data_IF_954153694482
#
_entry.id   IF_954153694482
#
_cell.length_a   1.000
_cell.length_b   1.000
_cell.length_c   1.000
_cell.angle_alpha   90.00
_cell.angle_beta   90.00
_cell.angle_gamma   90.00
#
_symmetry.space_group_name_H-M   'P 1'
#
loop_
_entity.id
_entity.type
_entity.pdbx_description
1 polymer ?
#
# COMPACT_ATOMS: atom_id res chain seq x y z
N UNK A 1 10.77 -2.50 2.04
CA UNK A 1 9.56 -2.08 2.87
C UNK A 1 9.73 -2.12 4.38
N UNK A 2 10.66 -1.35 5.41
CA UNK A 2 10.62 -1.56 6.39
C UNK A 2 10.13 -0.22 7.22
N UNK A 3 9.30 0.56 6.83
CA UNK A 3 9.06 1.94 6.88
C UNK A 3 7.36 1.48 6.67
N UNK A 4 6.36 0.87 6.68
CA UNK A 4 5.04 0.63 6.76
C UNK A 4 4.18 -0.22 7.50
N UNK A 5 3.43 0.04 8.65
CA UNK A 5 3.12 -0.55 9.66
C UNK A 5 1.61 -0.52 9.35
N UNK A 6 1.20 -1.94 9.55
CA UNK A 6 -0.59 -1.93 9.17
C UNK A 6 -0.87 -2.99 9.95
N UNK A 7 -2.18 -3.04 10.06
CA UNK A 7 -3.25 -4.66 11.00
C UNK A 7 -3.61 -5.68 9.90
N UNK A 8 -2.52 -5.51 8.60
CA UNK A 8 -3.33 -6.51 7.54
C UNK A 8 -3.00 -8.06 7.41
N UNK A 9 -4.15 -8.42 7.73
CA UNK A 9 -4.26 -9.81 7.61
C UNK A 9 -3.44 -10.81 6.74
N UNK A 10 -2.30 -10.63 7.15
CA UNK A 10 -1.19 -11.68 6.51
C UNK A 10 -1.50 -13.03 6.13
N UNK A 11 -2.10 -13.80 6.94
CA UNK A 11 -3.15 -15.37 6.43
C UNK A 11 -4.02 -15.19 5.42
N UNK A 12 -5.16 -14.04 5.41
CA UNK A 12 -6.25 -13.72 4.41
C UNK A 12 -5.19 -13.27 2.87
N UNK A 13 -4.30 -12.27 3.08
CA UNK A 13 -3.27 -12.33 1.95
C UNK A 13 -2.79 -13.37 1.02
N UNK A 14 -2.36 -14.40 1.92
CA UNK A 14 -1.48 -15.69 1.70
C UNK A 14 -2.55 -16.45 0.72
N UNK A 15 -3.85 -16.88 1.47
CA UNK A 15 -5.09 -17.53 1.07
C UNK A 15 -5.56 -16.54 -0.35
N UNK A 16 -5.58 -15.42 -0.01
CA UNK A 16 -6.00 -14.81 -1.76
C UNK A 16 -4.61 -14.88 -2.97
N UNK A 17 -3.31 -15.20 -2.48
CA UNK A 17 -2.40 -15.15 -3.46
C UNK A 17 -2.46 -16.66 -3.79
N UNK A 18 -2.98 -17.55 -3.27
CA UNK A 18 -2.73 -19.22 -3.88
C UNK A 18 -4.14 -19.53 -4.22
N UNK A 19 -5.48 -18.72 -4.15
CA UNK A 19 -6.64 -18.87 -4.69
C UNK A 19 -6.51 -18.51 -6.08
N UNK A 20 -5.88 -17.33 -6.44
CA UNK A 20 -5.87 -16.88 -7.60
C UNK A 20 -4.46 -17.33 -8.70
N UNK A 21 -4.02 -18.26 -7.82
CA UNK A 21 -2.91 -18.36 -8.64
C UNK A 21 -2.02 -17.61 -9.55
N UNK A 22 -2.07 -16.31 -9.70
CA UNK A 22 -0.88 -15.65 -10.46
C UNK A 22 -0.09 -15.24 -9.66
N UNK A 23 1.69 -14.88 -10.46
CA UNK A 23 2.80 -14.81 -9.94
C UNK A 23 2.79 -14.08 -8.50
N UNK A 24 2.43 -12.73 -8.76
CA UNK A 24 2.40 -11.84 -7.43
C UNK A 24 0.83 -11.46 -6.55
N UNK A 25 0.75 -10.98 -5.52
CA UNK A 25 -0.21 -10.47 -5.05
C UNK A 25 0.33 -8.90 -4.28
N UNK A 26 -0.18 -8.30 -4.54
CA UNK A 26 -0.08 -6.58 -3.22
C UNK A 26 -0.68 -6.10 -2.55
N UNK A 27 -0.56 -5.66 -1.46
CA UNK A 27 -1.44 -5.09 -1.11
C UNK A 27 -2.24 -3.36 -1.32
N UNK A 28 -3.03 -3.06 -1.45
CA UNK A 28 -3.46 -2.44 -1.94
C UNK A 28 -4.46 -1.37 -0.58
N UNK A 29 -3.92 0.07 -0.65
CA UNK A 29 -4.95 0.79 0.23
C UNK A 29 -5.03 2.03 -0.36
N UNK A 30 -6.05 2.65 0.88
CA UNK A 30 -6.18 4.05 0.33
C UNK A 30 -6.39 4.92 1.44
N UNK A 31 -4.96 5.68 1.73
CA UNK A 31 -4.57 6.03 2.41
C UNK A 31 -5.38 7.81 2.46
N UNK A 32 -5.93 8.29 3.91
CA UNK A 32 -6.23 9.32 3.74
C UNK A 32 -5.11 10.73 3.19
N UNK A 33 -5.57 11.52 2.58
CA UNK A 33 -5.20 12.93 1.63
C UNK A 33 -4.38 13.53 2.63
N UNK A 34 -2.97 13.80 2.68
CA UNK A 34 -2.34 14.58 2.83
C UNK A 34 -2.10 16.32 3.13
N UNK A 35 -3.53 16.17 1.62
CA UNK A 35 -3.42 17.78 1.31
C UNK A 35 -5.49 17.98 1.19
N UNK A 36 -5.92 19.45 1.76
CA UNK A 36 -7.23 19.50 1.64
C UNK A 36 -7.49 19.16 -0.31
N UNK A 37 -8.63 18.58 -0.62
CA UNK A 37 -9.08 18.56 -2.19
C UNK A 37 -10.09 19.73 -2.55
N UNK A 38 -10.14 20.43 -3.41
CA UNK A 38 -11.01 21.64 -4.15
C UNK A 38 -11.76 20.68 -5.58
N UNK A 39 -12.68 20.85 -5.24
CA UNK A 39 -13.48 20.86 -6.89
C UNK A 39 -13.85 22.05 -6.94
N UNK A 40 -13.14 22.41 -8.28
CA UNK A 40 -13.93 23.95 -8.91
C UNK A 40 -14.86 23.91 -10.02
N UNK A 41 -15.32 24.60 -10.51
CA UNK A 41 -15.75 25.35 -11.69
C UNK A 41 -15.20 26.32 -12.47
N UNK A 42 -14.35 26.39 -13.41
CA UNK A 42 -13.35 27.70 -13.12
C UNK A 42 -12.88 28.34 -11.85
N UNK A 43 -12.80 29.67 -11.60
CA UNK A 43 -11.88 29.82 -10.75
C UNK A 43 -12.92 29.58 -9.41
N UNK A 44 -14.06 29.38 -9.56
CA UNK A 44 -15.28 29.21 -8.04
C UNK A 44 -15.02 28.01 -7.72
N UNK A 45 -14.58 27.57 -6.56
CA UNK A 45 -14.42 26.50 -5.62
C UNK A 45 -15.98 25.69 -4.98
N UNK A 46 -16.27 25.27 -5.64
CA UNK A 46 -17.96 24.24 -5.39
C UNK A 46 -17.91 23.03 -4.32
N UNK A 47 -16.27 22.89 -4.11
CA UNK A 47 -16.70 22.22 -2.86
C UNK A 47 -15.06 22.00 -1.95
N UNK A 48 -14.62 21.94 -0.72
CA UNK A 48 -13.60 21.88 -0.38
C UNK A 48 -13.63 20.44 0.59
N UNK A 49 -12.93 20.08 1.13
CA UNK A 49 -12.52 18.68 1.48
C UNK A 49 -11.32 18.40 2.39
N UNK A 50 -11.32 18.61 3.66
CA UNK A 50 -9.74 18.34 4.55
C UNK A 50 -9.94 17.12 4.51
N UNK A 51 -8.37 16.91 3.61
CA UNK A 51 -7.83 14.98 4.19
C UNK A 51 -9.26 14.40 3.76
N UNK A 52 -9.62 14.49 2.15
CA UNK A 52 -10.64 13.33 2.02
C UNK A 52 -9.61 11.83 2.05
N UNK A 53 -10.56 10.73 2.22
CA UNK A 53 -9.66 9.61 2.02
C UNK A 53 -9.63 9.75 0.33
N UNK A 54 -8.75 8.99 -0.67
CA UNK A 54 -7.93 9.25 -2.12
C UNK A 54 -8.90 7.97 -2.73
N UNK A 55 -9.31 8.25 -3.67
CA UNK A 55 -10.13 7.33 -4.53
C UNK A 55 -9.73 5.70 -5.27
N UNK A 56 -8.62 6.58 -4.94
CA UNK A 56 -7.48 4.91 -6.26
C UNK A 56 -6.52 4.31 -4.91
N UNK A 57 -6.16 3.18 -5.05
CA UNK A 57 -5.14 2.55 -4.45
C UNK A 57 -4.13 2.93 -4.87
N UNK A 58 -3.23 2.56 -3.31
CA UNK A 58 -1.79 2.60 -3.93
C UNK A 58 -1.17 1.36 -3.22
N UNK A 59 0.46 1.50 -3.69
CA UNK A 59 0.83 0.20 -3.17
C UNK A 59 1.64 0.30 -1.74
N UNK A 60 0.60 -0.77 -0.70
CA UNK A 60 0.70 -0.67 0.50
C UNK A 60 1.96 -1.68 1.34
N UNK A 61 2.80 -1.78 0.16
CA UNK A 61 3.87 -3.24 0.86
C UNK A 61 3.03 -4.14 1.07
N UNK A 62 3.60 -5.23 1.72
CA UNK A 62 3.03 -6.72 2.11
C UNK A 62 2.58 -7.23 0.43
N UNK A 63 3.83 -7.74 -0.05
CA UNK A 63 3.83 -8.63 -1.18
C UNK A 63 3.92 -10.28 -0.65
N UNK A 64 2.95 -10.99 -1.64
CA UNK A 64 3.30 -12.42 -2.11
C UNK A 64 3.35 -12.67 -2.99
N UNK A 65 4.71 -13.34 -3.18
CA UNK A 65 5.13 -13.74 -4.82
C UNK A 65 5.38 -15.35 -4.50
N UNK A 66 4.92 -16.04 -6.00
CA UNK A 66 5.01 -17.30 -6.29
C UNK A 66 6.27 -16.93 -6.57
N UNK A 67 7.57 -18.42 -7.06
CA UNK A 67 9.25 -18.53 -7.39
C UNK A 67 9.02 -18.32 -8.25
N UNK A 68 8.14 -18.61 -9.34
CA UNK A 68 8.32 -18.53 -10.83
C UNK A 68 8.00 -16.62 -11.03
N UNK A 69 7.44 -15.69 -10.02
CA UNK A 69 7.84 -14.35 -10.06
C UNK A 69 9.55 -13.84 -10.67
N UNK A 70 10.26 -14.72 -9.85
CA UNK A 70 11.85 -14.39 -10.06
C UNK A 70 12.42 -13.70 -11.37
N UNK A 71 11.97 -15.09 -12.16
CA UNK A 71 12.35 -14.24 -14.00
C UNK A 71 11.46 -13.06 -14.21
N UNK A 72 10.83 -12.17 -13.19
CA UNK A 72 10.67 -10.70 -13.49
C UNK A 72 11.72 -9.98 -13.17
N UNK A 73 12.43 -10.59 -11.96
CA UNK A 73 14.09 -9.68 -11.05
C UNK A 73 15.09 -10.41 -12.07
N UNK A 74 15.58 -9.26 -12.50
CA UNK A 74 16.88 -9.30 -13.13
C UNK A 74 18.36 -9.00 -12.06
N UNK A 75 19.50 -10.19 -12.13
CA UNK A 75 20.35 -9.98 -10.76
C UNK A 75 21.32 -8.78 -11.12
N UNK A 76 21.09 -7.50 -12.33
CA UNK A 76 21.72 -6.52 -12.29
C UNK A 76 21.32 -5.65 -10.78
N UNK A 77 22.37 -5.08 -10.32
CA UNK A 77 21.97 -4.22 -8.98
C UNK A 77 21.22 -3.13 -9.17
N UNK A 78 21.04 -2.29 -10.04
CA UNK A 78 20.01 -1.54 -10.72
C UNK A 78 18.35 -1.64 -10.69
N UNK A 79 18.03 -3.22 -10.69
CA UNK A 79 17.30 -3.73 -10.82
C UNK A 79 16.30 -3.38 -9.61
N UNK A 80 14.94 -2.05 -9.39
CA UNK A 80 14.25 -2.02 -8.68
C UNK A 80 12.76 -2.82 -8.72
N UNK A 81 12.27 -3.31 -7.60
CA UNK A 81 11.12 -4.26 -7.76
C UNK A 81 10.10 -3.35 -8.36
N UNK A 82 10.09 -2.24 -7.65
CA UNK A 82 8.30 -1.33 -8.41
C UNK A 82 8.33 -0.72 -10.00
N UNK A 83 10.12 -0.79 -10.24
CA UNK A 83 9.89 -0.52 -12.17
C UNK A 83 9.84 -2.10 -12.86
N UNK A 84 10.49 -2.44 -13.82
CA UNK A 84 10.67 -3.59 -14.83
C UNK A 84 9.76 -5.16 -14.16
N UNK A 85 10.48 -5.14 -12.58
CA UNK A 85 9.54 -6.44 -12.53
C UNK A 85 8.01 -6.44 -11.82
N UNK A 86 7.82 -5.31 -11.60
CA UNK A 86 6.06 -5.25 -10.82
C UNK A 86 4.92 -4.86 -12.34
N UNK A 87 5.99 -3.69 -13.02
CA UNK A 87 5.33 -3.34 -14.28
C UNK A 87 5.21 -4.44 -15.19
N UNK A 88 5.99 -5.46 -15.36
CA UNK A 88 6.15 -6.08 -16.30
C UNK A 88 4.81 -7.84 -16.14
N UNK A 89 5.27 -7.62 -14.75
CA UNK A 89 3.99 -8.79 -14.00
C UNK A 89 2.76 -7.85 -14.21
N UNK A 90 2.78 -6.90 -14.24
CA UNK A 90 1.09 -6.20 -14.14
C UNK A 90 0.47 -6.60 -15.38
N UNK A 91 1.60 -6.00 -16.75
CA UNK A 91 1.31 -5.82 -18.01
C UNK A 91 0.78 -7.63 -18.64
N UNK A 92 1.73 -8.61 -17.97
CA UNK A 92 1.47 -10.24 -18.56
C UNK A 92 0.21 -10.84 -17.79
N UNK A 93 -0.59 -9.61 -16.57
CA UNK A 93 -1.79 -10.21 -16.05
C UNK A 93 -1.28 -10.93 -14.51
N UNK A 94 0.04 -11.19 -13.98
CA UNK A 94 0.65 -11.67 -13.53
C UNK A 94 0.60 -11.09 -11.88
N UNK A 95 0.45 -9.77 -11.67
CA UNK A 95 -0.20 -9.23 -10.60
C UNK A 95 -1.17 -8.75 -10.11
N UNK A 96 -1.57 -9.26 -8.99
CA UNK A 96 -3.29 -9.05 -8.17
C UNK A 96 -3.11 -8.21 -6.95
N UNK A 97 -4.53 -7.55 -6.94
CA UNK A 97 -4.46 -7.01 -5.55
C UNK A 97 -5.30 -7.40 -4.30
N UNK A 98 -4.59 -7.14 -3.43
CA UNK A 98 -5.09 -7.39 -2.17
C UNK A 98 -5.87 -6.42 -1.38
N UNK A 99 -7.67 -5.86 -1.21
CA UNK A 99 -7.59 -4.71 -1.10
C UNK A 99 -7.57 -4.94 0.75
N UNK A 100 -6.95 -3.59 1.03
CA UNK A 100 -7.05 -3.50 2.78
C UNK A 100 -7.39 -2.46 3.67
N UNK A 101 -8.88 -2.58 3.83
CA UNK A 101 -9.58 -1.65 4.48
C UNK A 101 -8.99 -0.84 5.55
N UNK A 102 -8.22 -1.54 6.65
CA UNK A 102 -7.82 -1.08 7.99
C UNK A 102 -7.01 -0.49 8.09
N UNK A 103 -5.92 -0.41 9.29
CA UNK A 103 -4.88 0.32 9.02
C UNK A 103 -3.79 0.45 8.38
N UNK A 104 -3.56 1.42 8.03
CA UNK A 104 -2.08 1.26 7.47
C UNK A 104 -1.51 2.71 7.11
N UNK A 105 -0.26 2.98 7.71
CA UNK A 105 0.48 4.00 7.94
C UNK A 105 1.90 3.79 7.31
N UNK A 106 2.32 4.77 6.89
CA UNK A 106 3.73 4.82 6.34
C UNK A 106 4.93 5.98 7.43
N UNK A 107 5.98 5.44 7.40
CA UNK A 107 6.80 6.84 8.51
C UNK A 107 8.08 7.17 7.00
N UNK A 108 7.44 8.28 6.33
CA UNK A 108 8.30 8.99 5.96
C UNK A 108 9.07 10.33 6.27
N UNK A 109 8.35 11.20 7.15
CA UNK A 109 8.36 11.85 7.75
C UNK A 109 8.52 11.77 9.16
N UNK A 110 9.03 13.21 9.99
CA UNK A 110 8.92 12.91 11.23
C UNK A 110 7.44 13.61 11.92
N UNK A 111 6.49 13.81 11.19
CA UNK A 111 5.41 13.55 11.53
C UNK A 111 4.50 12.49 11.65
N UNK A 112 4.75 11.82 10.79
CA UNK A 112 4.40 10.19 11.13
C UNK A 112 4.97 9.51 11.81
N UNK A 113 6.32 9.62 12.25
CA UNK A 113 7.26 9.16 14.00
C UNK A 113 6.18 9.69 14.58
N UNK A 114 6.28 10.93 15.07
CA UNK A 114 5.49 11.57 16.04
C UNK A 114 3.89 10.67 16.56
N UNK A 115 3.10 10.62 15.09
CA UNK A 115 1.52 9.63 15.21
C UNK A 115 1.44 8.09 15.54
N UNK A 116 2.85 7.68 15.20
CA UNK A 116 3.03 6.17 15.49
C UNK A 116 3.65 6.04 16.82
N UNK A 117 4.63 6.39 17.56
CA UNK A 117 4.99 6.97 18.81
C UNK A 117 3.96 7.79 19.86
N UNK A 118 2.79 8.32 19.11
CA UNK A 118 1.80 8.59 19.87
C UNK A 118 0.53 7.30 20.27
N UNK A 119 0.48 6.62 18.60
CA UNK A 119 -0.33 5.17 18.79
C UNK A 119 -0.10 4.41 19.58
N UNK A 120 1.11 3.52 19.75
CA UNK A 120 2.08 3.45 20.77
C UNK A 120 2.25 3.50 22.17
N UNK A 121 2.66 4.66 22.54
CA UNK A 121 2.31 4.67 24.05
C UNK A 121 1.04 4.99 24.58
N UNK A 122 0.22 4.93 23.81
CA UNK A 122 -1.30 5.63 24.34
C UNK A 122 -1.83 4.27 24.19
N UNK A 123 -1.27 3.01 24.28
CA UNK A 123 -1.93 2.10 24.03
C UNK A 123 -2.87 1.24 22.77
N UNK A 124 -3.11 2.35 22.04
CA UNK A 124 -3.64 2.41 20.78
C UNK A 124 -3.19 2.30 19.68
N UNK A 125 -2.03 1.41 19.34
CA UNK A 125 -1.60 0.47 18.04
C UNK A 125 -2.06 -0.28 17.26
N UNK A 126 -2.89 0.35 16.34
CA UNK A 126 -3.54 -0.92 15.60
C UNK A 126 -2.84 -2.06 15.11
N UNK A 127 -1.70 -1.99 14.65
CA UNK A 127 -0.66 -2.96 14.19
C UNK A 127 -0.30 -3.31 14.92
N UNK A 128 -0.64 -3.53 16.89
CA UNK A 128 -0.36 -4.61 17.25
C UNK A 128 -1.57 -5.62 17.59
N UNK A 129 -1.55 -6.81 16.59
CA UNK A 129 -2.54 -7.67 16.95
C UNK A 129 -2.24 -8.80 18.00
N UNK A 130 -0.83 -8.63 18.77
CA UNK A 130 -0.82 -9.70 19.73
C UNK A 130 -0.80 -9.48 21.01
#
# INVERSE_FOLDING_TARGET
YGDGLSDVDIPALLNFHQAHGRAASVTGVRPPSRFGELVVAGPQVRRFSEKPVETGHINGGFFAFKRRFLDYVSDDESCILERAPLERAAEDGELMMFEHAGFWQCMDTYRDLLKLEEAWNGGNAPWRTW
#
